data_IF_965735352695
#
_entry.id   IF_965735352695
#
_cell.length_a   1.000
_cell.length_b   1.000
_cell.length_c   1.000
_cell.angle_alpha   90.00
_cell.angle_beta   90.00
_cell.angle_gamma   90.00
#
_symmetry.space_group_name_H-M   'P 1'
#
loop_
_entity.id
_entity.type
_entity.pdbx_description
1 polymer ?
#
# COMPACT_ATOMS: atom_id res chain seq x y z
N UNK A 1 33.61 -6.24 0.75
CA UNK A 1 33.33 -5.71 1.70
C UNK A 1 33.28 -6.98 2.26
N UNK A 2 33.13 -6.93 4.07
CA UNK A 2 33.45 -7.77 4.86
C UNK A 2 32.00 -8.59 4.77
N UNK A 3 31.48 -9.96 5.17
CA UNK A 3 30.47 -10.50 5.00
C UNK A 3 29.32 -9.80 5.90
N UNK A 4 30.18 -9.33 6.79
CA UNK A 4 28.99 -8.79 8.12
C UNK A 4 27.81 -7.36 7.89
N UNK A 5 28.61 -7.11 6.97
CA UNK A 5 28.49 -5.46 6.71
C UNK A 5 27.04 -5.63 5.43
N UNK A 6 26.81 -6.57 5.03
CA UNK A 6 26.10 -6.31 3.84
C UNK A 6 24.77 -5.84 4.39
N UNK A 7 24.24 -6.78 5.47
CA UNK A 7 22.80 -6.72 6.18
C UNK A 7 22.73 -5.63 6.76
N UNK A 8 23.85 -5.20 7.30
CA UNK A 8 23.51 -3.89 8.10
C UNK A 8 23.50 -2.48 7.11
N UNK A 9 24.10 -2.86 5.99
CA UNK A 9 23.62 -1.91 4.68
C UNK A 9 22.55 -2.05 4.46
N UNK A 10 21.99 -2.83 3.87
CA UNK A 10 20.43 -3.12 3.44
C UNK A 10 19.86 -2.75 3.99
N UNK A 11 19.65 -2.57 5.88
CA UNK A 11 19.24 -2.21 6.32
C UNK A 11 19.00 -0.36 6.38
N UNK A 12 20.06 -0.09 6.05
CA UNK A 12 19.93 1.19 5.94
C UNK A 12 19.45 2.01 4.79
N UNK A 13 19.62 0.93 3.97
CA UNK A 13 19.20 1.49 2.09
C UNK A 13 17.81 1.72 2.74
N UNK A 14 17.22 0.26 3.67
CA UNK A 14 15.56 0.36 3.70
C UNK A 14 15.19 1.29 4.57
N UNK A 15 15.71 2.18 5.50
CA UNK A 15 15.43 2.80 6.25
C UNK A 15 15.93 4.18 5.50
N UNK A 16 16.69 4.53 4.34
CA UNK A 16 16.67 5.64 4.05
C UNK A 16 15.40 5.57 2.86
N UNK A 17 14.79 4.68 2.32
CA UNK A 17 13.81 4.32 1.08
C UNK A 17 12.26 4.48 2.22
N UNK A 18 12.41 4.41 3.52
CA UNK A 18 11.10 4.84 4.18
C UNK A 18 11.05 6.26 4.57
N UNK A 19 12.23 6.57 4.33
CA UNK A 19 12.48 8.40 5.12
C UNK A 19 12.01 8.86 3.47
N UNK A 20 12.63 8.81 2.21
CA UNK A 20 11.87 9.27 0.85
C UNK A 20 10.80 9.35 0.64
N UNK A 21 10.12 8.33 1.30
CA UNK A 21 8.28 8.01 1.45
C UNK A 21 7.80 8.95 1.97
N UNK A 22 7.93 9.31 3.42
CA UNK A 22 7.94 10.08 4.30
C UNK A 22 7.86 11.53 3.58
N UNK A 23 8.85 11.79 3.03
CA UNK A 23 9.06 12.97 1.94
C UNK A 23 8.03 13.06 0.63
N UNK A 24 7.13 11.70 0.35
CA UNK A 24 6.15 11.81 -0.94
C UNK A 24 7.35 11.74 -2.69
N UNK A 25 8.72 11.56 -2.14
CA UNK A 25 9.60 11.05 -2.76
C UNK A 25 9.00 10.05 -3.30
N UNK A 26 9.02 9.40 -4.43
CA UNK A 26 8.41 7.73 -3.87
C UNK A 26 9.70 7.62 -4.99
N UNK A 27 9.96 7.91 -6.34
CA UNK A 27 11.32 7.42 -6.76
C UNK A 27 11.85 7.02 -6.05
N UNK A 28 12.71 8.08 -5.62
CA UNK A 28 13.74 7.80 -4.54
C UNK A 28 13.49 6.34 -3.91
N UNK A 29 12.56 7.05 -2.74
CA UNK A 29 12.46 6.00 -2.01
C UNK A 29 12.19 4.37 -2.85
N UNK A 30 11.86 4.28 -3.85
CA UNK A 30 11.48 2.65 -4.93
C UNK A 30 13.26 2.61 -5.28
N UNK A 31 14.34 3.17 -5.36
CA UNK A 31 15.45 3.06 -5.97
C UNK A 31 16.31 2.71 -4.64
N UNK A 32 15.85 3.39 -3.06
CA UNK A 32 16.14 3.03 -2.33
C UNK A 32 16.26 1.91 -1.30
N UNK A 33 15.14 1.17 -1.66
CA UNK A 33 14.45 0.17 -1.84
C UNK A 33 15.13 -1.06 -2.64
N UNK A 34 15.21 -0.83 -3.90
CA UNK A 34 15.54 -1.93 -4.56
C UNK A 34 17.36 -2.26 -4.04
N UNK A 35 17.93 -1.57 -4.03
CA UNK A 35 19.37 -1.05 -3.55
C UNK A 35 19.04 -2.07 -2.26
N UNK A 36 18.34 -2.05 -1.45
CA UNK A 36 18.34 -3.03 -0.23
C UNK A 36 18.24 -4.39 -0.44
N UNK A 37 17.65 -4.76 -1.39
CA UNK A 37 17.16 -6.08 -2.44
C UNK A 37 18.22 -6.48 -3.06
N UNK A 38 19.25 -6.15 -3.30
CA UNK A 38 20.45 -6.08 -4.15
C UNK A 38 21.45 -6.48 -3.25
N UNK A 39 21.43 -5.89 -1.89
CA UNK A 39 22.71 -6.51 -1.10
C UNK A 39 21.99 -7.54 -0.34
N UNK A 40 20.65 -7.81 0.12
CA UNK A 40 20.16 -9.11 0.40
C UNK A 40 20.39 -10.25 -0.32
N UNK A 41 20.18 -10.22 -1.89
CA UNK A 41 20.39 -11.15 -2.96
C UNK A 41 22.20 -11.73 -2.60
N UNK A 42 22.75 -10.33 -2.72
CA UNK A 42 24.20 -10.50 -2.56
C UNK A 42 24.48 -11.72 -1.32
N UNK A 43 24.17 -10.92 -0.36
CA UNK A 43 24.05 -11.99 0.86
C UNK A 43 23.95 -13.75 0.90
N UNK A 44 22.39 -13.57 0.22
CA UNK A 44 21.94 -15.09 0.41
C UNK A 44 22.85 -15.77 -0.70
N UNK A 45 23.20 -15.15 -1.66
CA UNK A 45 24.63 -15.64 -2.74
C UNK A 45 25.63 -16.10 -2.52
N UNK A 46 26.06 -15.11 -1.60
CA UNK A 46 27.44 -15.83 -0.58
C UNK A 46 27.61 -17.10 0.28
N UNK A 47 25.71 -16.65 1.34
CA UNK A 47 25.91 -17.95 1.91
C UNK A 47 25.40 -19.28 1.63
N UNK A 48 25.09 -19.28 0.12
CA UNK A 48 24.73 -20.30 -0.26
C UNK A 48 25.73 -20.93 -1.25
N UNK A 49 27.18 -20.17 -1.29
CA UNK A 49 28.18 -20.37 -2.72
C UNK A 49 28.99 -21.46 -1.38
N UNK A 50 29.11 -20.77 0.10
CA UNK A 50 30.13 -22.16 1.21
C UNK A 50 29.72 -23.45 0.68
N UNK A 51 30.47 -23.94 0.73
CA UNK A 51 30.47 -25.53 0.42
C UNK A 51 30.70 -26.54 1.96
N UNK A 52 30.56 -25.88 3.03
CA UNK A 52 30.02 -26.21 4.45
C UNK A 52 28.66 -26.65 3.73
N UNK A 53 28.11 -27.86 4.24
CA UNK A 53 26.73 -28.29 4.31
C UNK A 53 26.42 -26.99 4.94
N UNK A 54 24.99 -26.97 3.84
CA UNK A 54 24.24 -25.61 4.59
C UNK A 54 23.36 -26.15 6.19
N UNK A 55 23.95 -25.99 7.20
CA UNK A 55 23.51 -26.15 8.44
C UNK A 55 21.73 -25.65 8.42
N UNK A 56 20.71 -26.34 9.20
CA UNK A 56 19.55 -25.96 9.16
C UNK A 56 19.85 -24.29 9.87
N UNK A 57 20.32 -23.85 10.65
CA UNK A 57 20.62 -22.60 11.08
C UNK A 57 21.34 -21.47 9.97
N UNK A 58 21.66 -21.73 9.03
CA UNK A 58 22.10 -21.30 7.80
C UNK A 58 21.00 -21.35 6.41
N UNK A 59 20.49 -22.35 6.57
CA UNK A 59 18.66 -22.91 6.00
C UNK A 59 17.59 -21.61 6.26
N UNK A 60 17.74 -21.94 7.45
CA UNK A 60 16.38 -20.57 7.91
C UNK A 60 16.93 -19.37 8.11
N UNK A 61 17.84 -18.84 8.22
CA UNK A 61 18.86 -17.50 7.60
C UNK A 61 18.73 -16.58 6.21
N UNK A 62 18.98 -18.03 5.60
CA UNK A 62 18.58 -17.87 3.69
C UNK A 62 16.90 -17.66 3.66
N UNK A 63 16.31 -18.23 4.17
CA UNK A 63 14.98 -18.09 4.31
C UNK A 63 14.31 -16.93 5.17
N UNK A 64 14.90 -16.20 6.25
CA UNK A 64 14.32 -15.16 6.61
C UNK A 64 14.85 -13.54 5.63
N UNK A 65 16.26 -14.14 5.00
CA UNK A 65 16.48 -13.06 4.04
C UNK A 65 15.64 -12.86 2.81
N UNK A 66 14.72 -14.03 2.18
CA UNK A 66 14.51 -14.10 1.46
C UNK A 66 12.58 -13.37 1.73
N UNK A 67 12.43 -14.13 2.62
CA UNK A 67 11.12 -13.37 3.46
C UNK A 67 10.92 -11.64 3.54
N UNK A 68 12.29 -11.02 4.18
CA UNK A 68 12.48 -9.96 4.14
C UNK A 68 12.71 -9.06 2.75
N UNK A 69 13.10 -10.08 1.89
CA UNK A 69 13.58 -9.63 0.92
C UNK A 69 11.97 -9.38 -0.47
N UNK A 70 11.32 -10.26 -0.10
CA UNK A 70 9.47 -10.65 -0.74
C UNK A 70 8.74 -9.20 -0.31
N UNK A 71 8.90 -9.04 1.34
CA UNK A 71 8.34 -7.77 1.86
C UNK A 71 8.72 -6.95 0.92
N UNK A 72 10.09 -6.19 1.54
CA UNK A 72 10.15 -5.36 0.45
C UNK A 72 10.01 -5.01 -0.57
N UNK A 73 9.97 -6.66 -1.69
CA UNK A 73 9.33 -5.81 -3.27
C UNK A 73 8.02 -5.60 -3.31
N UNK A 74 7.12 -6.13 -2.43
CA UNK A 74 5.83 -6.00 -2.47
C UNK A 74 5.25 -4.50 -2.23
N UNK A 75 6.51 -3.85 -1.33
CA UNK A 75 6.43 -2.54 -0.63
C UNK A 75 6.82 -1.45 -2.41
N UNK A 76 7.94 -1.91 -2.66
CA UNK A 76 8.13 -1.49 -4.09
C UNK A 76 6.77 -1.45 -5.29
N UNK A 77 6.51 -2.48 -5.41
CA UNK A 77 5.04 -2.56 -6.42
C UNK A 77 4.10 -2.07 -5.77
N UNK A 78 3.75 -1.78 -4.46
CA UNK A 78 2.46 -1.08 -4.17
C UNK A 78 2.79 0.48 -4.04
N UNK A 79 4.43 1.10 -4.56
CA UNK A 79 4.50 2.39 -4.28
C UNK A 79 4.48 2.48 -6.09
N UNK A 80 5.21 1.24 -7.16
CA UNK A 80 4.69 1.98 -8.27
C UNK A 80 3.22 1.74 -8.97
N UNK A 81 2.62 0.59 -8.37
CA UNK A 81 1.02 1.02 -8.61
C UNK A 81 0.18 2.32 -8.63
N UNK A 82 1.03 2.69 -6.90
CA UNK A 82 0.24 4.36 -6.52
C UNK A 82 0.57 5.20 -7.57
N UNK A 83 1.74 4.95 -7.93
CA UNK A 83 2.06 5.90 -8.74
C UNK A 83 1.58 6.53 -10.36
N UNK A 84 1.59 5.11 -10.65
CA UNK A 84 0.76 4.65 -11.98
C UNK A 84 -0.55 5.16 -11.56
N UNK A 85 -1.45 4.88 -11.03
CA UNK A 85 -3.12 5.16 -10.53
C UNK A 85 -2.93 6.86 -10.64
N UNK A 86 -2.28 7.27 -9.73
CA UNK A 86 -2.05 8.82 -9.96
C UNK A 86 -1.63 9.58 -11.08
N UNK A 87 -0.52 9.14 -11.44
CA UNK A 87 -0.07 9.86 -13.46
C UNK A 87 -1.72 9.50 -14.37
N UNK A 88 -2.39 7.80 -13.90
CA UNK A 88 -3.89 8.04 -14.92
C UNK A 88 -4.22 8.67 -14.51
N UNK A 89 -4.76 9.40 -13.08
CA UNK A 89 -6.17 9.68 -12.93
C UNK A 89 -5.52 11.60 -13.50
N UNK A 90 -4.65 12.34 -12.86
CA UNK A 90 -4.53 13.65 -13.98
C UNK A 90 -4.25 13.40 -14.80
N UNK A 91 -3.82 12.42 -15.96
CA UNK A 91 -3.73 12.52 -17.41
C UNK A 91 -5.64 12.60 -18.02
N UNK A 92 -6.75 11.51 -16.96
CA UNK A 92 -7.65 11.50 -17.43
C UNK A 92 -8.32 12.70 -16.75
N UNK A 93 -7.96 13.53 -15.73
CA UNK A 93 -8.68 14.89 -15.37
C UNK A 93 -8.45 15.99 -16.82
N UNK A 94 -6.95 16.45 -16.55
CA UNK A 94 -6.47 17.13 -17.96
C UNK A 94 -6.85 16.71 -19.33
N UNK A 95 -7.15 15.10 -19.51
CA UNK A 95 -7.72 15.33 -21.14
C UNK A 95 -9.51 15.89 -20.99
N UNK A 96 -10.21 15.80 -19.67
CA UNK A 96 -11.56 16.05 -19.32
C UNK A 96 -11.44 17.84 -19.36
N UNK A 97 -10.11 18.21 -19.16
CA UNK A 97 -10.19 19.99 -18.96
C UNK A 97 -10.29 20.67 -20.59
N UNK A 98 -9.28 20.01 -20.71
CA UNK A 98 -8.88 20.25 -22.20
C UNK A 98 -9.92 20.16 -23.54
N UNK A 99 -10.36 19.04 -23.68
CA UNK A 99 -11.22 18.95 -25.05
C UNK A 99 -12.29 19.68 -24.65
N UNK A 100 -13.41 20.00 -23.83
CA UNK A 100 -14.30 21.13 -24.07
C UNK A 100 -13.91 22.32 -25.06
N UNK A 101 -12.33 22.65 -24.65
CA UNK A 101 -12.04 24.18 -25.34
C UNK A 101 -11.68 23.80 -26.97
N UNK A 102 -11.49 22.86 -27.63
CA UNK A 102 -10.95 22.87 -28.70
C UNK A 102 -11.96 22.43 -29.51
N UNK A 103 -13.47 22.11 -29.21
CA UNK A 103 -14.36 20.88 -29.97
C UNK A 103 -15.25 21.86 -30.13
N UNK A 104 -15.36 23.27 -30.36
CA UNK A 104 -16.30 24.34 -31.19
C UNK A 104 -15.86 25.17 -32.36
N UNK A 105 -15.13 23.96 -33.47
CA UNK A 105 -15.05 24.77 -34.42
C UNK A 105 -15.28 23.62 -35.93
N UNK A 106 -15.89 22.73 -35.97
CA UNK A 106 -16.19 22.19 -37.35
C UNK A 106 -17.36 22.28 -37.69
N UNK A 107 -17.75 23.69 -38.13
CA UNK A 107 -19.35 24.12 -39.35
C UNK A 107 -19.23 23.41 -40.50
N UNK A 108 -20.77 22.33 -40.21
CA UNK A 108 -20.99 22.07 -42.01
C UNK A 108 -20.84 21.45 -42.17
N UNK A 109 -21.16 20.01 -42.56
CA UNK A 109 -21.60 19.45 -43.71
C UNK A 109 -22.73 18.92 -43.91
N UNK A 110 -23.18 18.50 -44.45
CA UNK A 110 -24.80 18.48 -44.74
C UNK A 110 -25.15 16.85 -44.80
N UNK A 111 -26.51 16.46 -44.81
CA UNK A 111 -27.35 15.67 -44.98
C UNK A 111 -27.74 14.63 -44.08
N UNK A 112 -28.63 13.68 -43.65
CA UNK A 112 -29.63 13.71 -44.06
C UNK A 112 -31.23 13.59 -43.16
N UNK A 113 -31.96 13.72 -43.38
CA UNK A 113 -33.44 13.83 -42.12
C UNK A 113 -33.88 11.85 -41.63
N UNK A 114 -34.08 11.75 -40.74
CA UNK A 114 -34.79 10.37 -40.38
C UNK A 114 -35.72 11.16 -38.83
N UNK A 115 -36.85 11.49 -39.36
CA UNK A 115 -37.49 11.71 -37.60
C UNK A 115 -38.85 10.84 -38.76
N UNK A 116 -39.20 9.86 -37.60
CA UNK A 116 -40.10 8.90 -37.02
C UNK A 116 -39.95 7.94 -35.57
N UNK A 117 -40.70 8.30 -35.08
CA UNK A 117 -41.00 7.54 -34.00
C UNK A 117 -40.91 6.98 -32.62
N UNK A 118 -41.60 8.19 -31.40
CA UNK A 118 -42.17 7.73 -30.55
C UNK A 118 -42.60 6.35 -30.25
N UNK A 119 -42.60 5.90 -29.31
CA UNK A 119 -43.36 4.95 -28.46
C UNK A 119 -42.51 4.16 -27.16
N UNK A 120 -42.59 4.63 -26.04
CA UNK A 120 -42.77 4.67 -24.71
C UNK A 120 -42.17 2.76 -24.43
N UNK A 121 -41.37 2.23 -24.10
CA UNK A 121 -41.53 1.36 -22.98
C UNK A 121 -40.94 1.91 -21.27
N UNK A 122 -41.85 1.60 -20.41
CA UNK A 122 -41.90 1.88 -19.39
C UNK A 122 -41.46 0.61 -18.49
N UNK A 123 -40.10 0.37 -18.40
CA UNK A 123 -39.48 -0.65 -17.70
C UNK A 123 -39.08 -0.25 -15.95
N UNK A 124 -40.35 -0.23 -15.23
CA UNK A 124 -40.36 -0.02 -13.79
C UNK A 124 -39.72 -1.35 -13.26
N UNK A 125 -37.95 -1.50 -12.88
CA UNK A 125 -37.91 -2.16 -12.35
C UNK A 125 -36.73 -1.28 -11.00
N UNK A 126 -37.96 -1.47 -9.85
CA UNK A 126 -37.19 -1.28 -8.44
C UNK A 126 -38.33 -1.34 -7.36
N UNK A 127 -37.49 -3.09 -7.10
CA UNK A 127 -37.77 -2.42 -5.34
C UNK A 127 -37.79 -4.02 -4.79
N UNK A 128 -36.43 -4.48 -5.02
CA UNK A 128 -35.92 -5.60 -3.61
C UNK A 128 -35.69 -4.20 -2.16
N UNK A 129 -36.53 -4.38 -1.42
CA UNK A 129 -36.66 -3.26 0.11
C UNK A 129 -35.75 -4.66 0.26
N UNK A 130 -34.07 -4.05 0.44
CA UNK A 130 -33.45 -4.89 1.68
C UNK A 130 -33.88 -4.55 3.15
N UNK A 131 -34.26 -5.50 4.22
CA UNK A 131 -34.66 -4.98 5.43
C UNK A 131 -33.57 -4.51 5.92
N UNK A 132 -34.30 -3.96 6.73
CA UNK A 132 -33.08 -3.22 7.68
C UNK A 132 -32.13 -4.17 8.37
N UNK A 133 -30.40 -4.31 8.68
CA UNK A 133 -29.81 -5.19 9.47
C UNK A 133 -30.12 -4.61 10.88
N UNK A 134 -30.39 -5.79 11.70
CA UNK A 134 -30.91 -5.47 12.63
C UNK A 134 -29.29 -6.20 13.25
N UNK A 135 -28.52 -5.07 14.06
CA UNK A 135 -27.16 -5.43 14.41
C UNK A 135 -27.01 -5.00 15.67
N UNK A 136 -28.14 -5.57 17.03
CA UNK A 136 -28.51 -5.22 18.36
C UNK A 136 -27.22 -6.24 19.37
N UNK A 137 -27.14 -7.21 18.12
CA UNK A 137 -25.96 -8.03 18.90
C UNK A 137 -24.80 -7.50 18.95
N UNK A 138 -24.64 -6.64 18.28
CA UNK A 138 -22.64 -5.86 17.76
C UNK A 138 -22.85 -4.80 18.79
N UNK A 139 -23.98 -4.45 19.53
CA UNK A 139 -23.58 -3.71 20.49
C UNK A 139 -23.37 -3.61 21.64
N UNK A 140 -22.01 -3.83 22.34
CA UNK A 140 -21.70 -4.36 23.23
C UNK A 140 -22.61 -3.37 24.50
N UNK A 141 -23.56 -3.82 24.97
CA UNK A 141 -24.30 -2.84 25.84
C UNK A 141 -23.53 -2.83 27.12
N UNK A 142 -22.62 -1.87 27.76
CA UNK A 142 -22.28 -1.28 28.84
C UNK A 142 -22.99 -1.44 29.62
N UNK A 143 -22.46 -2.71 31.08
CA UNK A 143 -23.20 -2.92 31.90
C UNK A 143 -22.89 -1.73 32.96
N UNK A 144 -23.87 -1.30 33.48
CA UNK A 144 -23.66 -0.07 34.67
C UNK A 144 -22.33 -0.74 35.56
N UNK A 145 -21.51 -0.04 35.87
CA UNK A 145 -20.27 -0.43 36.49
C UNK A 145 -21.29 0.19 38.04
N UNK A 146 -21.35 -0.75 39.07
CA UNK A 146 -21.49 -0.81 40.14
C UNK A 146 -20.11 -0.74 41.00
N UNK A 147 -19.30 0.15 41.15
CA UNK A 147 -18.29 0.23 41.99
C UNK A 147 -17.47 1.28 42.12
N UNK A 148 -17.96 2.22 42.60
CA UNK A 148 -17.27 3.68 42.67
C UNK A 148 -16.55 2.53 44.48
N UNK A 149 -15.23 3.38 44.45
CA UNK A 149 -14.05 3.45 45.36
C UNK A 149 -12.84 2.68 45.77
N UNK A 150 -12.12 3.67 46.42
CA UNK A 150 -10.62 3.04 46.90
C UNK A 150 -9.66 3.02 45.65
N UNK A 151 -8.27 3.65 45.60
CA UNK A 151 -7.80 4.59 46.58
C UNK A 151 -6.92 5.04 45.48
N UNK A 152 -6.21 6.33 45.02
CA UNK A 152 -4.63 6.65 44.67
C UNK A 152 -3.64 5.31 45.31
N UNK A 153 -2.93 5.47 44.36
CA UNK A 153 -1.41 4.77 44.90
C UNK A 153 -0.39 4.45 44.03
N UNK A 154 0.37 5.61 43.95
CA UNK A 154 1.29 5.85 43.13
C UNK A 154 2.46 4.42 42.69
N UNK A 155 2.76 4.45 41.88
CA UNK A 155 4.09 3.86 41.52
C UNK A 155 5.50 4.33 40.94
N UNK A 156 6.40 4.06 41.48
CA UNK A 156 7.66 4.72 41.66
C UNK A 156 8.32 3.81 40.42
N UNK A 157 9.23 4.70 39.90
CA UNK A 157 9.97 4.21 38.91
C UNK A 157 11.26 4.41 39.27
N UNK A 158 11.81 2.36 39.44
CA UNK A 158 13.20 2.18 39.78
C UNK A 158 14.10 2.25 38.71
N UNK A 159 15.16 3.60 38.84
CA UNK A 159 16.45 3.27 37.93
C UNK A 159 17.82 2.77 38.90
N UNK A 160 18.15 1.69 38.04
CA UNK A 160 19.38 1.07 38.38
C UNK A 160 20.51 2.14 38.90
N UNK A 161 20.86 1.91 40.28
CA UNK A 161 21.93 1.47 41.29
C UNK A 161 23.30 1.85 40.16
N UNK A 162 24.01 2.64 40.38
CA UNK A 162 25.30 2.95 40.69
C UNK A 162 26.25 1.36 41.82
#
# INVERSE_FOLDING_TARGET
MPPNYRRAMAEIHYKIGLTYLMQQMNKEGAESLKAACELIDGEIKEMQECEEELSEKRKNKIQDLEETKQEIWAKISEIEETQAQNVAEVRAALDSYIKPIGASTDSNGAGSSTAAGSASTVGASSSSAAKPTDISHLIKRKKPSENAESEVGASPAKRPTA
#
